data_IF_487828270321
#
_entry.id   IF_487828270321
#
_cell.length_a   1.000
_cell.length_b   1.000
_cell.length_c   1.000
_cell.angle_alpha   90.00
_cell.angle_beta   90.00
_cell.angle_gamma   90.00
#
_symmetry.space_group_name_H-M   'P 1'
#
loop_
_entity.id
_entity.type
_entity.pdbx_description
1 polymer ?
#
# COMPACT_ATOMS: atom_id res chain seq x y z
N UNK A 1 -36.52 59.35 -4.37
CA UNK A 1 -35.26 58.33 -5.35
C UNK A 1 -34.74 57.89 -3.40
N UNK A 2 -35.23 56.41 -3.51
CA UNK A 2 -34.86 55.39 -2.61
C UNK A 2 -33.29 54.57 -3.20
N UNK A 3 -32.44 55.05 -2.27
CA UNK A 3 -30.97 54.23 -2.23
C UNK A 3 -30.99 53.16 -1.97
N UNK A 4 -31.39 52.44 -2.48
CA UNK A 4 -31.10 50.82 -1.85
C UNK A 4 -29.68 50.83 -2.09
N UNK A 5 -28.94 50.39 -1.46
CA UNK A 5 -27.49 50.62 -1.24
C UNK A 5 -27.99 49.04 -1.21
N UNK A 6 -27.15 48.43 -2.54
CA UNK A 6 -26.98 47.20 -2.80
C UNK A 6 -26.06 46.90 -1.51
N UNK A 7 -26.42 46.13 -0.70
CA UNK A 7 -25.97 45.45 0.29
C UNK A 7 -24.97 44.49 -0.44
N UNK A 8 -23.29 44.53 -0.67
CA UNK A 8 -22.54 43.83 -0.94
C UNK A 8 -22.57 42.39 -0.45
N UNK A 9 -22.54 41.60 -1.18
CA UNK A 9 -22.72 39.98 -1.06
C UNK A 9 -21.61 39.88 -0.12
N UNK A 10 -22.22 39.31 1.53
CA UNK A 10 -21.04 38.34 2.14
C UNK A 10 -20.59 36.95 1.68
N UNK A 11 -20.74 36.11 0.65
CA UNK A 11 -19.91 35.39 -0.34
C UNK A 11 -19.29 35.32 -1.19
N UNK A 12 -19.65 36.86 -2.11
CA UNK A 12 -18.91 37.71 -3.32
C UNK A 12 -17.72 38.46 -2.26
N UNK A 13 -18.01 39.00 -1.44
CA UNK A 13 -16.81 39.69 -0.69
C UNK A 13 -16.13 38.50 -0.30
N UNK A 14 -16.12 36.97 0.46
CA UNK A 14 -15.13 36.18 0.54
C UNK A 14 -14.57 35.73 -0.23
N UNK A 15 -15.07 35.57 -1.82
CA UNK A 15 -14.68 34.75 -3.13
C UNK A 15 -13.80 35.54 -3.56
N UNK A 16 -14.11 36.75 -3.40
CA UNK A 16 -12.66 37.68 -3.68
C UNK A 16 -11.70 38.41 -3.18
N UNK A 17 -11.64 37.68 -1.82
CA UNK A 17 -10.50 37.43 -0.83
C UNK A 17 -9.77 36.37 -1.01
N UNK A 18 -10.65 35.04 -1.44
CA UNK A 18 -10.06 33.99 -2.05
C UNK A 18 -9.23 33.95 -3.15
N UNK A 19 -10.14 34.46 -4.34
CA UNK A 19 -9.42 34.79 -5.29
C UNK A 19 -8.11 35.79 -5.46
N UNK A 20 -8.17 36.91 -4.96
CA UNK A 20 -6.98 37.43 -4.26
C UNK A 20 -5.99 36.38 -3.55
N UNK A 21 -6.21 35.64 -3.04
CA UNK A 21 -5.58 34.71 -1.76
C UNK A 21 -4.70 33.57 -2.97
N UNK A 22 -5.30 33.09 -3.99
CA UNK A 22 -4.91 32.10 -4.23
C UNK A 22 -4.28 32.19 -6.32
N UNK A 23 -4.07 33.84 -6.40
CA UNK A 23 -3.35 33.93 -8.05
C UNK A 23 -2.19 33.34 -8.28
N UNK A 24 -1.53 32.71 -7.41
CA UNK A 24 -0.29 31.91 -8.07
C UNK A 24 -0.81 30.44 -8.17
N UNK A 25 -1.98 30.34 -8.06
CA UNK A 25 -2.44 29.03 -8.86
C UNK A 25 -3.08 28.70 -10.36
N UNK A 26 -2.47 28.00 -10.91
CA UNK A 26 -2.85 27.49 -12.26
C UNK A 26 -4.82 28.09 -12.54
N UNK A 27 -5.02 28.72 -13.77
CA UNK A 27 -6.86 29.61 -13.94
C UNK A 27 -7.73 28.49 -13.93
N UNK A 28 -7.28 26.77 -14.40
CA UNK A 28 -7.77 25.89 -14.01
C UNK A 28 -8.10 25.83 -12.22
N UNK A 29 -7.11 25.91 -12.02
CA UNK A 29 -7.14 25.26 -10.19
C UNK A 29 -7.72 26.31 -9.70
N UNK A 30 -7.83 27.76 -9.90
CA UNK A 30 -7.91 28.63 -9.30
C UNK A 30 -9.70 28.89 -9.53
N UNK A 31 -10.39 28.36 -10.61
CA UNK A 31 -11.67 28.41 -11.12
C UNK A 31 -12.21 27.37 -10.60
N UNK A 32 -11.89 25.96 -10.09
CA UNK A 32 -12.40 25.11 -9.64
C UNK A 32 -12.68 25.07 -7.90
N UNK A 33 -11.63 25.82 -7.65
CA UNK A 33 -11.74 25.81 -6.04
C UNK A 33 -12.70 27.43 -5.81
N UNK A 34 -12.44 27.89 -5.97
CA UNK A 34 -13.63 29.02 -6.24
C UNK A 34 -15.49 29.05 -6.69
N UNK A 35 -15.76 27.72 -7.91
CA UNK A 35 -16.80 27.40 -7.59
C UNK A 35 -17.38 26.10 -6.70
N UNK A 36 -16.59 25.62 -6.33
CA UNK A 36 -16.62 24.73 -5.53
C UNK A 36 -16.77 25.40 -3.64
N UNK A 37 -16.41 26.20 -3.29
CA UNK A 37 -15.86 26.99 -2.47
C UNK A 37 -17.47 27.65 -2.54
N UNK A 38 -18.09 28.55 -3.87
CA UNK A 38 -19.31 29.36 -4.17
C UNK A 38 -20.25 28.07 -3.79
N UNK A 39 -20.29 26.74 -4.24
CA UNK A 39 -21.62 25.63 -3.97
C UNK A 39 -21.51 25.58 -2.92
N UNK A 40 -20.89 25.43 -2.16
CA UNK A 40 -20.67 24.95 -0.45
C UNK A 40 -21.52 26.50 0.55
N UNK A 41 -21.01 27.48 0.16
CA UNK A 41 -21.70 28.57 0.58
C UNK A 41 -23.09 28.90 0.63
N UNK A 42 -23.21 29.21 -0.88
CA UNK A 42 -24.74 29.02 -1.82
C UNK A 42 -25.52 27.96 -1.01
N UNK A 43 -25.28 26.77 -0.69
CA UNK A 43 -25.96 25.53 -0.42
C UNK A 43 -26.28 25.61 1.11
N UNK A 44 -25.27 25.78 1.81
CA UNK A 44 -25.96 27.00 3.71
C UNK A 44 -26.10 27.61 3.79
N UNK A 45 -26.06 28.61 2.57
CA UNK A 45 -26.90 29.73 3.06
C UNK A 45 -28.23 29.53 2.41
N UNK A 46 -28.85 29.21 1.26
CA UNK A 46 -29.86 28.35 1.21
C UNK A 46 -30.67 27.49 2.04
N UNK A 47 -30.02 26.87 2.90
CA UNK A 47 -30.51 26.37 4.03
C UNK A 47 -30.95 26.85 4.95
N UNK A 48 -30.15 28.26 5.51
CA UNK A 48 -30.42 29.23 6.80
C UNK A 48 -31.76 29.81 6.12
N UNK A 49 -32.23 29.89 4.66
CA UNK A 49 -32.85 30.99 4.24
C UNK A 49 -34.39 29.85 3.80
N UNK A 50 -34.29 28.86 4.38
CA UNK A 50 -35.19 28.20 4.32
C UNK A 50 -35.79 27.80 5.93
N UNK A 51 -34.94 28.46 6.30
CA UNK A 51 -35.19 28.25 8.10
C UNK A 51 -35.92 29.76 8.44
N UNK A 52 -36.08 29.74 7.78
CA UNK A 52 -36.70 31.95 7.76
C UNK A 52 -35.81 33.00 8.06
N UNK A 53 -33.99 32.60 7.60
CA UNK A 53 -33.13 33.99 7.99
C UNK A 53 -33.32 34.62 6.24
N UNK A 54 -33.27 36.03 6.48
CA UNK A 54 -33.10 37.26 5.47
C UNK A 54 -31.78 36.45 4.88
N UNK A 55 -31.81 36.84 3.63
CA UNK A 55 -30.82 36.31 2.22
C UNK A 55 -29.51 36.81 2.98
N UNK A 56 -29.12 37.63 3.21
CA UNK A 56 -27.81 38.91 3.55
C UNK A 56 -27.66 37.83 4.63
N UNK A 57 -28.29 37.74 5.77
CA UNK A 57 -28.15 37.57 7.03
C UNK A 57 -27.57 35.80 6.68
N UNK A 58 -28.23 35.60 6.10
CA UNK A 58 -28.00 33.56 5.72
C UNK A 58 -26.65 33.40 5.30
N UNK A 59 -26.54 34.70 3.87
CA UNK A 59 -25.13 34.81 3.41
C UNK A 59 -24.07 35.15 4.25
N UNK A 60 -24.32 35.61 5.45
CA UNK A 60 -23.26 36.32 6.17
C UNK A 60 -22.77 35.38 7.06
N UNK A 61 -24.20 34.21 7.92
CA UNK A 61 -23.91 33.27 8.68
C UNK A 61 -23.15 31.88 7.80
N UNK A 62 -23.16 32.24 6.81
CA UNK A 62 -22.96 30.77 6.29
C UNK A 62 -21.26 31.13 5.78
N UNK A 63 -20.79 32.35 5.48
CA UNK A 63 -19.29 32.39 5.71
C UNK A 63 -18.82 32.53 6.98
N UNK A 64 -19.44 32.66 8.14
CA UNK A 64 -19.20 33.04 9.57
C UNK A 64 -19.12 31.29 9.51
N UNK A 65 -19.72 30.01 9.56
CA UNK A 65 -19.81 28.89 9.62
C UNK A 65 -18.49 28.15 9.06
N UNK A 66 -18.62 28.69 7.62
CA UNK A 66 -17.17 28.18 6.60
C UNK A 66 -15.61 28.74 7.44
N UNK A 67 -15.84 30.28 8.00
CA UNK A 67 -14.58 30.30 8.75
C UNK A 67 -13.88 31.51 7.97
N UNK A 68 -12.53 32.02 8.44
CA UNK A 68 -12.04 33.04 7.53
C UNK A 68 -11.14 32.72 6.53
N UNK A 69 -11.26 33.47 5.33
CA UNK A 69 -10.71 33.36 3.73
C UNK A 69 -9.29 33.04 4.29
N UNK A 70 -8.59 33.76 5.26
CA UNK A 70 -7.42 33.96 5.13
C UNK A 70 -6.89 32.31 5.77
N UNK A 71 -7.66 32.10 6.23
CA UNK A 71 -7.01 30.53 6.88
C UNK A 71 -7.70 29.98 6.08
N UNK A 72 -8.68 29.18 5.19
CA UNK A 72 -8.94 28.48 4.17
C UNK A 72 -7.62 28.83 3.70
N UNK A 73 -7.39 29.91 2.44
CA UNK A 73 -6.13 30.63 1.58
C UNK A 73 -5.18 29.90 1.73
N UNK A 74 -4.68 30.10 3.90
CA UNK A 74 -2.92 29.60 4.23
C UNK A 74 -3.43 27.86 3.81
N UNK A 75 -4.38 27.41 4.34
CA UNK A 75 -4.44 25.87 4.32
C UNK A 75 -4.69 25.48 2.44
N UNK A 76 -4.95 26.29 1.52
CA UNK A 76 -5.02 25.85 0.37
C UNK A 76 -3.71 26.36 -0.18
N UNK A 77 -3.14 27.26 0.00
CA UNK A 77 -1.15 27.60 -0.17
C UNK A 77 -0.83 26.23 0.36
N UNK A 78 -0.88 25.62 1.58
CA UNK A 78 -0.05 24.50 2.29
C UNK A 78 -0.23 23.12 1.49
N UNK A 79 -1.65 22.94 1.06
CA UNK A 79 -1.54 21.75 -0.09
C UNK A 79 -1.05 21.67 -1.18
N UNK A 80 -0.75 23.03 -1.71
CA UNK A 80 -0.15 23.58 -3.37
C UNK A 80 0.81 23.12 -2.92
N UNK A 81 1.90 23.25 -2.09
CA UNK A 81 2.81 22.88 -1.93
C UNK A 81 3.27 21.39 -1.47
N UNK A 82 3.07 19.95 -2.12
CA UNK A 82 3.61 19.03 -1.86
C UNK A 82 5.27 19.01 -1.66
N UNK A 83 5.64 19.24 -0.57
CA UNK A 83 7.06 18.84 -0.09
C UNK A 83 7.48 17.08 -0.92
N UNK A 84 7.85 17.28 -2.15
CA UNK A 84 8.63 15.65 -2.65
C UNK A 84 9.28 14.68 -1.54
N UNK A 85 10.24 15.99 -0.96
CA UNK A 85 11.22 15.64 0.10
C UNK A 85 9.97 14.95 1.53
N UNK A 86 8.84 14.82 1.82
CA UNK A 86 7.77 14.15 2.49
C UNK A 86 7.21 13.43 1.87
N UNK A 87 6.77 12.97 0.75
CA UNK A 87 6.14 12.24 -0.21
C UNK A 87 7.29 11.14 -0.20
N UNK A 88 8.26 11.44 -0.50
CA UNK A 88 9.21 10.57 -0.78
C UNK A 88 9.58 9.64 0.58
N UNK A 89 9.67 10.07 1.25
CA UNK A 89 9.27 9.61 2.92
C UNK A 89 8.47 8.70 3.33
N UNK A 90 7.18 9.26 2.81
CA UNK A 90 5.98 8.56 3.23
C UNK A 90 6.25 7.15 2.39
N UNK A 91 6.47 6.95 1.04
CA UNK A 91 7.05 6.52 0.31
C UNK A 91 8.01 5.24 0.97
N UNK A 92 9.40 5.46 0.98
CA UNK A 92 10.26 4.78 1.74
C UNK A 92 9.52 4.26 2.96
N UNK A 93 8.94 4.85 3.76
CA UNK A 93 8.33 4.55 5.10
C UNK A 93 7.19 3.20 4.87
N UNK A 94 6.32 3.43 3.75
CA UNK A 94 5.58 2.51 3.42
C UNK A 94 6.34 1.07 2.44
N UNK A 95 7.32 1.67 1.58
CA UNK A 95 8.17 0.34 1.24
C UNK A 95 9.17 -0.21 2.45
N UNK A 96 9.87 0.36 3.28
CA UNK A 96 10.46 -0.17 4.30
C UNK A 96 9.59 -1.14 5.06
N UNK A 97 8.15 -0.72 5.69
CA UNK A 97 7.24 -1.67 6.06
C UNK A 97 6.81 -2.84 5.42
N UNK A 98 6.34 -2.51 4.11
CA UNK A 98 5.70 -3.67 3.09
C UNK A 98 6.65 -4.47 2.31
N UNK A 99 8.42 -4.04 2.49
CA UNK A 99 9.38 -4.87 2.35
C UNK A 99 9.79 -5.66 3.18
N UNK A 100 9.77 -5.14 4.46
CA UNK A 100 10.35 -5.97 5.67
C UNK A 100 8.91 -6.98 6.03
N UNK A 101 7.85 -6.73 5.67
CA UNK A 101 7.19 -7.98 5.96
C UNK A 101 6.83 -9.37 4.96
N UNK A 102 6.91 -8.37 3.31
CA UNK A 102 7.72 -9.27 2.60
C UNK A 102 8.84 -9.97 2.61
N UNK A 103 9.83 -10.11 3.10
CA UNK A 103 11.06 -10.85 3.88
C UNK A 103 10.53 -11.74 4.52
N UNK A 104 10.29 -11.06 5.98
CA UNK A 104 9.28 -11.66 6.96
C UNK A 104 8.30 -13.01 6.11
N UNK A 105 7.86 -12.71 5.34
CA UNK A 105 7.04 -14.29 4.67
C UNK A 105 7.78 -14.77 3.97
N UNK A 106 8.62 -13.83 2.94
CA UNK A 106 9.72 -15.65 2.78
C UNK A 106 10.32 -16.16 3.65
N UNK A 107 10.93 -15.70 4.66
CA UNK A 107 11.34 -16.61 5.56
C UNK A 107 10.67 -17.24 6.50
N UNK A 108 9.23 -16.90 6.86
CA UNK A 108 8.57 -18.14 7.01
C UNK A 108 7.86 -19.56 5.74
N UNK A 109 8.21 -18.88 4.49
CA UNK A 109 8.13 -20.24 3.65
C UNK A 109 9.51 -20.93 3.60
N UNK A 110 10.26 -20.49 4.15
CA UNK A 110 12.15 -21.02 4.02
C UNK A 110 11.85 -22.24 5.00
N UNK A 111 11.01 -21.63 6.19
CA UNK A 111 10.85 -22.35 7.79
C UNK A 111 10.09 -23.70 6.86
N UNK A 112 8.80 -23.50 6.55
CA UNK A 112 8.15 -24.37 5.38
C UNK A 112 8.60 -25.28 4.72
N UNK A 113 9.82 -24.58 4.16
CA UNK A 113 10.76 -25.52 2.80
C UNK A 113 11.66 -26.34 3.70
N UNK A 114 12.14 -25.74 5.00
CA UNK A 114 12.98 -27.15 5.88
C UNK A 114 12.00 -28.39 6.28
N UNK A 115 11.00 -27.88 6.88
CA UNK A 115 10.12 -28.85 7.15
C UNK A 115 9.88 -29.74 5.69
N UNK A 116 9.67 -29.32 4.59
CA UNK A 116 9.29 -30.36 3.17
C UNK A 116 10.47 -31.31 3.13
N UNK A 117 11.76 -30.75 3.31
CA UNK A 117 12.92 -30.91 2.82
C UNK A 117 13.08 -32.11 4.20
N UNK A 118 12.42 -32.02 5.68
CA UNK A 118 12.73 -33.08 6.64
C UNK A 118 11.74 -33.97 6.16
N UNK A 119 10.84 -34.11 5.66
CA UNK A 119 9.28 -34.55 5.85
C UNK A 119 9.84 -35.47 4.79
N UNK A 120 9.67 -34.79 3.28
CA UNK A 120 9.24 -35.86 2.03
C UNK A 120 10.86 -35.77 1.64
N UNK A 121 11.97 -35.14 1.83
CA UNK A 121 13.84 -35.23 1.63
C UNK A 121 13.59 -34.00 0.24
N UNK A 122 14.58 -34.35 -0.03
CA UNK A 122 15.61 -33.31 -0.52
C UNK A 122 15.07 -32.99 -2.23
N UNK A 123 14.63 -34.14 -2.86
CA UNK A 123 14.16 -33.77 -4.14
C UNK A 123 12.43 -33.24 -4.29
N UNK A 124 11.77 -34.05 -3.37
CA UNK A 124 10.09 -33.19 -3.16
C UNK A 124 10.19 -31.62 -2.98
N UNK A 125 11.48 -31.35 -2.37
CA UNK A 125 11.44 -30.05 -2.30
C UNK A 125 12.51 -29.27 -3.36
N UNK A 126 13.37 -29.76 -3.68
CA UNK A 126 14.07 -29.07 -5.61
C UNK A 126 14.37 -30.15 -6.24
N UNK A 127 14.07 -29.66 -7.63
CA UNK A 127 14.70 -31.02 -8.87
C UNK A 127 15.13 -30.07 -9.46
N UNK A 128 15.83 -30.92 -10.56
CA UNK A 128 16.39 -30.30 -11.77
C UNK A 128 14.94 -30.39 -12.79
N UNK A 129 15.15 -29.50 -13.39
CA UNK A 129 13.84 -29.19 -14.20
C UNK A 129 13.72 -30.17 -15.30
N UNK A 130 12.57 -31.41 -15.45
CA UNK A 130 12.52 -32.02 -16.72
C UNK A 130 13.46 -31.44 -18.09
N UNK A 131 14.12 -32.17 -18.68
CA UNK A 131 14.83 -32.29 -19.72
C UNK A 131 16.06 -31.47 -19.59
N UNK A 132 16.63 -30.59 -18.41
CA UNK A 132 17.86 -30.32 -17.79
C UNK A 132 19.19 -31.32 -17.89
N UNK A 133 20.13 -31.38 -18.21
CA UNK A 133 21.62 -31.85 -17.96
C UNK A 133 22.23 -31.01 -17.23
N UNK A 134 22.84 -31.66 -15.94
CA UNK A 134 24.15 -30.97 -15.71
C UNK A 134 25.36 -31.35 -15.89
N UNK A 135 25.79 -30.19 -16.70
CA UNK A 135 27.29 -30.23 -17.10
C UNK A 135 28.26 -30.93 -16.73
N UNK A 136 29.53 -31.50 -17.01
CA UNK A 136 30.66 -32.00 -16.99
C UNK A 136 31.25 -31.04 -15.49
N UNK A 137 31.39 -29.98 -16.37
CA UNK A 137 31.81 -28.42 -15.31
C UNK A 137 31.39 -28.21 -14.08
N UNK A 138 29.73 -28.32 -13.87
CA UNK A 138 28.47 -28.08 -12.94
C UNK A 138 29.20 -29.31 -11.82
N UNK A 139 29.17 -30.28 -12.64
CA UNK A 139 29.29 -31.93 -11.70
C UNK A 139 30.98 -31.48 -10.80
N UNK A 140 31.72 -31.39 -11.58
CA UNK A 140 32.82 -31.35 -11.16
C UNK A 140 32.95 -30.40 -9.78
N UNK A 141 32.57 -29.42 -9.78
CA UNK A 141 32.47 -28.16 -8.69
C UNK A 141 31.50 -28.48 -7.48
N UNK A 142 30.27 -29.10 -7.74
CA UNK A 142 29.51 -29.61 -7.23
C UNK A 142 29.82 -31.00 -6.14
N UNK A 143 31.04 -31.80 -6.88
CA UNK A 143 31.31 -32.71 -6.02
C UNK A 143 32.63 -32.45 -5.51
N UNK A 144 33.34 -31.29 -5.70
CA UNK A 144 34.88 -30.90 -4.97
C UNK A 144 33.91 -30.08 -4.00
N UNK A 145 32.69 -29.49 -3.42
CA UNK A 145 32.36 -28.24 -2.55
C UNK A 145 31.70 -29.56 -1.57
N UNK A 146 30.65 -30.88 -1.69
CA UNK A 146 30.38 -32.19 -1.17
C UNK A 146 31.24 -33.62 -1.75
N UNK A 147 32.36 -33.69 -0.68
CA UNK A 147 33.09 -34.95 -0.85
C UNK A 147 32.44 -36.02 -0.67
N UNK A 148 30.98 -35.89 0.33
CA UNK A 148 30.86 -37.11 0.64
C UNK A 148 29.37 -37.46 -0.19
N UNK A 149 28.94 -36.88 -1.47
CA UNK A 149 27.79 -37.33 -2.27
C UNK A 149 28.07 -38.45 -3.27
N UNK A 150 27.22 -39.24 -3.36
CA UNK A 150 27.31 -40.52 -3.99
C UNK A 150 26.70 -40.08 -5.63
N UNK A 151 26.44 -38.62 -5.81
CA UNK A 151 26.15 -38.22 -7.36
C UNK A 151 26.27 -37.27 -7.25
N UNK A 152 26.64 -36.62 -8.79
CA UNK A 152 26.38 -35.29 -9.11
C UNK A 152 24.78 -34.66 -8.92
N UNK A 153 23.94 -35.58 -9.48
CA UNK A 153 22.52 -34.91 -8.81
C UNK A 153 22.27 -34.64 -7.58
N UNK A 154 22.89 -35.68 -6.49
CA UNK A 154 23.14 -35.33 -4.89
C UNK A 154 23.71 -34.06 -4.56
N UNK A 155 24.66 -34.16 -5.03
CA UNK A 155 25.47 -32.90 -4.57
C UNK A 155 24.34 -31.60 -4.87
N UNK A 156 24.09 -31.33 -6.11
CA UNK A 156 23.55 -30.18 -6.85
C UNK A 156 22.58 -30.11 -5.76
N UNK A 157 21.57 -31.11 -5.63
CA UNK A 157 20.07 -31.14 -4.72
C UNK A 157 20.24 -30.57 -3.09
N UNK A 158 21.56 -31.51 -2.73
CA UNK A 158 21.94 -30.76 -1.40
C UNK A 158 21.88 -29.12 -1.17
N UNK A 159 22.88 -28.87 -2.51
CA UNK A 159 23.00 -27.32 -2.20
C UNK A 159 22.20 -26.86 -2.74
N UNK A 160 21.39 -26.59 -3.67
CA UNK A 160 20.17 -26.27 -3.96
C UNK A 160 18.64 -25.84 -2.69
N UNK A 161 18.82 -27.16 -2.02
CA UNK A 161 18.13 -27.51 -1.32
C UNK A 161 18.41 -26.22 0.33
N UNK A 162 20.23 -26.45 0.56
CA UNK A 162 20.07 -25.32 1.61
C UNK A 162 20.01 -23.98 0.86
N UNK A 163 20.39 -23.63 -0.05
CA UNK A 163 19.87 -21.92 -1.07
C UNK A 163 19.12 -22.01 -0.70
N UNK A 164 17.65 -22.40 -0.82
CA UNK A 164 16.53 -22.31 -0.79
C UNK A 164 16.02 -22.27 0.49
N UNK A 165 16.67 -22.81 1.67
CA UNK A 165 16.10 -22.80 2.66
C UNK A 165 17.03 -21.74 3.50
N UNK A 166 18.43 -21.82 3.39
CA UNK A 166 19.09 -20.70 4.29
C UNK A 166 18.65 -19.12 3.95
N UNK A 167 18.77 -19.03 2.42
CA UNK A 167 18.58 -17.77 2.17
C UNK A 167 16.99 -17.25 2.00
N UNK A 168 16.00 -17.73 2.31
CA UNK A 168 14.77 -17.49 2.87
C UNK A 168 14.68 -17.27 4.36
N UNK A 169 15.34 -18.09 4.99
CA UNK A 169 15.46 -18.00 6.43
C UNK A 169 16.24 -16.60 7.03
N UNK A 170 17.11 -16.64 6.39
CA UNK A 170 18.12 -14.81 6.19
C UNK A 170 17.68 -13.90 5.77
N UNK A 171 16.67 -13.82 4.93
CA UNK A 171 16.08 -12.57 3.79
C UNK A 171 14.96 -12.05 5.57
N UNK A 172 14.20 -13.42 5.57
CA UNK A 172 12.95 -13.03 7.16
C UNK A 172 13.92 -12.66 8.07
N UNK A 173 15.36 -12.99 8.78
CA UNK A 173 15.71 -12.62 9.73
C UNK A 173 15.84 -11.03 9.38
N UNK A 174 16.64 -10.60 8.18
CA UNK A 174 16.87 -9.20 7.79
C UNK A 174 15.77 -8.54 7.50
N UNK A 175 14.91 -8.82 6.99
CA UNK A 175 13.47 -8.47 7.19
C UNK A 175 12.69 -7.68 8.68
N UNK A 176 12.84 -9.04 9.30
CA UNK A 176 12.26 -8.67 10.98
C UNK A 176 13.18 -7.65 11.56
N UNK A 177 14.72 -7.56 11.55
CA UNK A 177 15.40 -6.62 11.83
C UNK A 177 14.71 -5.00 11.69
N UNK A 178 14.92 -5.38 10.26
CA UNK A 178 14.37 -3.87 9.41
C UNK A 178 13.27 -3.46 10.11
N UNK A 179 12.28 -4.30 10.79
CA UNK A 179 11.30 -3.84 10.93
C UNK A 179 10.74 -3.56 12.23
N UNK A 180 11.90 -4.05 13.17
CA UNK A 180 12.19 -3.34 14.34
C UNK A 180 13.10 -2.34 14.38
N UNK A 181 13.70 -2.13 13.75
CA UNK A 181 14.48 -0.64 13.74
C UNK A 181 13.57 0.43 13.46
N UNK A 182 13.04 0.42 12.14
CA UNK A 182 12.05 1.23 11.48
C UNK A 182 11.21 0.99 13.07
N UNK A 183 10.58 0.19 13.81
CA UNK A 183 9.45 0.63 14.80
C UNK A 183 10.17 1.52 15.91
N UNK A 184 11.47 1.34 16.35
CA UNK A 184 12.44 2.19 17.16
C UNK A 184 12.48 3.47 16.57
N UNK A 185 12.85 3.74 15.65
CA UNK A 185 12.63 4.76 14.95
C UNK A 185 11.77 5.75 14.82
N UNK A 186 10.68 4.83 14.37
CA UNK A 186 9.26 5.67 14.73
C UNK A 186 9.10 6.01 16.21
N UNK A 187 9.08 5.46 17.19
CA UNK A 187 9.12 5.29 18.40
C UNK A 187 9.88 6.95 18.72
N UNK A 188 10.83 6.90 18.47
CA UNK A 188 11.35 8.35 18.71
C UNK A 188 11.37 9.64 17.93
N UNK A 189 10.96 9.71 16.74
CA UNK A 189 10.40 10.79 15.98
C UNK A 189 8.45 11.06 16.24
N UNK A 190 8.78 12.09 15.40
CA UNK A 190 7.45 12.84 15.98
C UNK A 190 6.29 12.11 15.00
N UNK A 191 5.09 11.92 14.99
CA UNK A 191 4.19 10.82 14.35
C UNK A 191 4.14 11.26 13.48
N UNK A 192 4.00 12.78 12.65
CA UNK A 192 4.29 13.38 11.22
C UNK A 192 4.91 12.88 10.32
N UNK A 193 6.40 12.72 10.89
CA UNK A 193 7.71 12.32 10.04
C UNK A 193 7.69 11.66 9.46
N UNK A 194 7.32 10.44 9.92
CA UNK A 194 7.24 8.70 9.44
C UNK A 194 6.16 8.17 9.07
N UNK A 195 5.15 8.98 8.78
CA UNK A 195 3.65 8.53 8.66
C UNK A 195 3.83 7.54 7.23
N UNK A 196 3.64 6.83 7.56
CA UNK A 196 3.22 5.33 6.23
C UNK A 196 2.33 6.29 5.34
N UNK A 197 1.93 5.91 3.92
CA UNK A 197 1.07 6.15 2.72
C UNK A 197 -0.35 5.78 3.64
N UNK A 198 -1.80 6.07 3.01
CA UNK A 198 -2.29 5.65 3.48
C UNK A 198 -3.08 4.31 3.45
N UNK A 199 -3.76 3.81 4.32
CA UNK A 199 -3.45 2.37 4.52
C UNK A 199 -3.89 1.76 3.63
N UNK A 200 -5.46 2.00 2.79
CA UNK A 200 -5.90 1.62 1.55
C UNK A 200 -4.95 1.66 0.55
N UNK A 201 -4.36 2.53 0.27
CA UNK A 201 -3.29 2.25 -0.72
C UNK A 201 -1.86 0.88 -0.26
N UNK A 202 -1.55 1.11 0.31
CA UNK A 202 -0.62 0.30 1.40
C UNK A 202 -1.50 -1.04 1.33
N UNK A 203 -2.50 -1.31 1.44
CA UNK A 203 -3.22 -2.63 1.61
C UNK A 203 -3.63 -3.50 0.37
N UNK A 204 -3.99 -2.31 -0.98
CA UNK A 204 -4.28 -2.53 -1.99
C UNK A 204 -3.15 -3.48 -2.99
N UNK A 205 -2.01 -2.53 -2.60
CA UNK A 205 -0.59 -2.75 -3.09
C UNK A 205 -0.38 -4.34 -2.18
N UNK A 206 0.12 -4.71 -1.11
CA UNK A 206 -0.10 -5.54 -0.43
C UNK A 206 -0.73 -6.21 -1.24
N UNK A 207 -2.00 -6.54 -1.30
CA UNK A 207 -2.71 -7.36 -1.77
C UNK A 207 -2.79 -8.29 -3.10
N UNK A 208 -2.48 -7.12 -3.85
CA UNK A 208 -1.88 -7.22 -5.12
C UNK A 208 -0.97 -7.85 -5.63
N UNK A 209 0.22 -7.20 -4.46
CA UNK A 209 1.68 -8.37 -5.06
C UNK A 209 1.13 -9.60 -3.88
N UNK A 210 0.93 -9.84 -2.62
CA UNK A 210 1.19 -11.40 -1.92
C UNK A 210 0.34 -12.13 -2.95
N UNK A 211 -1.12 -11.48 -3.67
CA UNK A 211 -2.00 -12.39 -4.12
C UNK A 211 -1.37 -12.98 -5.63
N UNK A 212 -0.76 -12.13 -6.11
CA UNK A 212 -0.26 -12.35 -7.32
C UNK A 212 0.84 -13.44 -7.26
N UNK A 213 1.64 -12.89 -6.53
CA UNK A 213 2.77 -13.83 -6.12
C UNK A 213 2.17 -15.34 -5.39
N UNK A 214 1.02 -15.17 -4.68
CA UNK A 214 0.77 -16.44 -3.93
C UNK A 214 -0.19 -17.51 -5.32
N UNK A 215 -0.80 -17.05 -6.11
CA UNK A 215 -1.37 -17.45 -7.28
C UNK A 215 -0.15 -17.94 -8.17
N UNK A 216 0.40 -17.13 -8.64
CA UNK A 216 1.31 -18.02 -9.30
C UNK A 216 2.90 -19.07 -8.78
N UNK A 217 2.99 -18.87 -7.57
CA UNK A 217 3.78 -20.36 -6.57
C UNK A 217 2.86 -20.94 -6.59
N UNK A 218 1.83 -21.13 -6.44
CA UNK A 218 0.96 -22.35 -6.60
C UNK A 218 0.68 -22.66 -7.73
N UNK A 219 0.58 -21.96 -9.19
CA UNK A 219 0.43 -22.52 -10.32
C UNK A 219 1.35 -23.26 -10.74
N UNK A 220 2.72 -22.89 -10.44
CA UNK A 220 4.16 -23.36 -10.12
C UNK A 220 3.94 -24.91 -9.70
N UNK A 221 3.59 -24.93 -8.49
CA UNK A 221 3.81 -25.94 -7.47
C UNK A 221 2.85 -26.87 -8.13
N UNK A 222 1.37 -26.42 -8.49
CA UNK A 222 0.57 -27.49 -9.19
C UNK A 222 1.05 -28.11 -10.84
N UNK A 223 1.92 -27.35 -11.07
CA UNK A 223 2.41 -27.83 -12.48
C UNK A 223 3.79 -29.08 -12.04
N UNK A 224 4.70 -28.66 -10.66
CA UNK A 224 5.54 -29.80 -10.83
C UNK A 224 5.47 -30.39 -10.25
N UNK A 225 3.82 -30.73 -9.82
CA UNK A 225 2.72 -32.21 -9.36
C UNK A 225 2.99 -33.21 -10.41
N UNK A 226 2.08 -32.08 -11.15
CA UNK A 226 1.50 -32.71 -12.65
C UNK A 226 2.80 -32.87 -13.69
N UNK A 227 3.73 -32.16 -13.69
CA UNK A 227 4.49 -32.48 -14.43
C UNK A 227 5.68 -33.52 -14.36
N UNK A 228 6.18 -33.07 -13.10
CA UNK A 228 7.71 -33.67 -12.32
C UNK A 228 7.06 -34.53 -11.86
N UNK A 229 5.67 -34.68 -11.11
CA UNK A 229 5.52 -36.29 -10.52
C UNK A 229 5.60 -35.61 -8.91
N UNK A 230 5.87 -34.43 -8.49
CA UNK A 230 6.12 -33.88 -7.32
C UNK A 230 7.47 -33.53 -7.56
N UNK A 231 8.10 -33.98 -7.99
CA UNK A 231 9.66 -33.53 -7.80
C UNK A 231 9.98 -31.90 -7.51
N UNK A 232 10.53 -31.78 -6.90
CA UNK A 232 10.82 -30.10 -6.82
C UNK A 232 9.58 -29.41 -6.37
N UNK A 233 8.80 -29.17 -6.22
CA UNK A 233 7.23 -28.82 -5.94
C UNK A 233 7.35 -28.13 -4.86
N UNK A 234 8.26 -28.66 -3.61
CA UNK A 234 8.00 -27.85 -2.51
C UNK A 234 8.64 -26.56 -2.54
N UNK A 235 9.60 -26.16 -3.37
CA UNK A 235 10.15 -24.92 -3.33
C UNK A 235 9.09 -23.89 -3.71
N UNK A 236 7.91 -24.65 -3.92
CA UNK A 236 6.98 -23.20 -4.84
C UNK A 236 5.78 -23.42 -3.39
N UNK A 237 5.48 -24.77 -3.64
CA UNK A 237 4.07 -24.96 -2.43
C UNK A 237 4.76 -24.27 -1.10
N UNK A 238 6.03 -24.47 -0.58
CA UNK A 238 6.37 -23.59 0.60
C UNK A 238 6.06 -22.35 0.66
N UNK A 239 5.75 -21.50 -0.99
CA UNK A 239 5.67 -19.73 -0.58
C UNK A 239 4.45 -19.76 -0.74
N UNK A 240 3.11 -20.79 -1.41
CA UNK A 240 1.71 -20.13 -1.72
C UNK A 240 1.28 -19.98 -0.68
N UNK A 241 0.93 -21.00 0.24
CA UNK A 241 0.38 -20.66 1.80
C UNK A 241 0.39 -19.43 2.19
N UNK A 242 2.04 -18.94 2.62
CA UNK A 242 2.35 -17.75 3.02
C UNK A 242 1.93 -16.41 2.38
N UNK A 243 2.01 -16.14 0.93
CA UNK A 243 1.63 -15.64 0.44
C UNK A 243 0.01 -15.26 0.30
N UNK A 244 -0.62 -16.10 -0.01
CA UNK A 244 -1.92 -16.13 0.00
C UNK A 244 -2.87 -16.25 1.38
N UNK A 245 -2.06 -16.32 2.52
CA UNK A 245 -2.72 -15.80 3.54
C UNK A 245 -2.43 -14.17 4.32
N UNK A 246 -0.55 -14.40 3.56
CA UNK A 246 -0.94 -12.69 3.82
C UNK A 246 -1.60 -11.97 3.14
N UNK A 247 -1.88 -12.02 1.48
CA UNK A 247 -3.33 -11.59 0.73
C UNK A 247 -4.49 -11.24 1.23
N UNK A 248 -4.81 -12.35 2.04
CA UNK A 248 -6.23 -12.43 2.76
C UNK A 248 -5.77 -11.59 3.79
N UNK A 249 -5.00 -11.23 4.35
CA UNK A 249 -4.50 -10.43 5.92
C UNK A 249 -5.00 -8.92 5.56
N UNK A 250 -4.29 -8.72 4.27
CA UNK A 250 -4.69 -7.25 3.36
C UNK A 250 -5.81 -7.17 3.01
N UNK A 251 -6.42 -7.88 2.31
CA UNK A 251 -7.70 -8.14 1.59
C UNK A 251 -8.86 -7.87 2.56
N UNK A 252 -8.53 -8.47 3.48
CA UNK A 252 -9.62 -8.19 4.73
C UNK A 252 -9.59 -7.02 5.32
N UNK A 253 -8.53 -6.23 5.48
CA UNK A 253 -8.00 -4.89 6.12
C UNK A 253 -8.97 -3.91 5.60
N UNK A 254 -8.73 -4.39 3.83
CA UNK A 254 -8.73 -3.10 2.89
C UNK A 254 -10.09 -3.17 2.42
N UNK A 255 -11.57 -4.42 3.20
CA UNK A 255 -12.49 -4.37 3.00
C UNK A 255 -13.11 -3.76 4.15
N UNK A 256 -12.41 -4.07 5.53
CA UNK A 256 -13.12 -3.42 6.39
C UNK A 256 -12.77 -2.02 6.10
N UNK A 257 -11.67 -1.49 5.88
CA UNK A 257 -11.50 0.06 5.69
C UNK A 257 -13.01 0.98 4.78
N UNK A 258 -13.19 -0.05 3.20
CA UNK A 258 -13.67 0.78 2.53
C UNK A 258 -15.28 0.20 2.96
N UNK A 259 -15.71 -0.59 4.37
CA UNK A 259 -17.18 -0.90 4.31
C UNK A 259 -17.16 0.13 5.70
N UNK A 260 -16.37 0.93 6.45
CA UNK A 260 -16.37 1.48 7.69
C UNK A 260 -16.39 2.80 7.47
N UNK A 261 -16.21 3.55 5.87
CA UNK A 261 -16.51 4.70 5.30
C UNK A 261 -17.51 5.50 5.37
N UNK A 262 -18.11 6.42 5.89
CA UNK A 262 -19.32 6.47 5.90
C UNK A 262 -19.90 7.65 4.75
N UNK A 263 -18.79 7.89 4.25
CA UNK A 263 -18.98 8.35 2.55
C UNK A 263 -19.65 7.66 1.62
N UNK A 264 -18.99 6.12 1.35
CA UNK A 264 -19.63 5.21 1.07
C UNK A 264 -20.94 4.76 1.53
N UNK A 265 -21.12 4.74 2.45
CA UNK A 265 -22.89 4.94 3.10
C UNK A 265 -24.19 5.64 2.84
N UNK A 266 -23.34 6.94 2.81
CA UNK A 266 -24.10 8.25 1.82
C UNK A 266 -24.61 7.62 -0.10
N UNK A 267 -23.38 7.02 0.12
CA UNK A 267 -23.56 7.29 -1.59
C UNK A 267 -24.57 5.80 -1.88
N UNK A 268 -24.61 4.92 -0.95
CA UNK A 268 -25.64 3.76 -1.14
C UNK A 268 -27.01 3.88 -0.74
N UNK A 269 -27.66 4.92 0.33
CA UNK A 269 -28.66 5.27 0.85
C UNK A 269 -29.42 6.19 -0.43
N UNK A 270 -28.27 7.09 -1.16
CA UNK A 270 -28.82 7.74 -2.36
C UNK A 270 -28.85 6.95 -3.39
N UNK A 271 -28.87 5.55 -3.46
CA UNK A 271 -29.09 4.81 -4.94
C UNK A 271 -30.05 3.74 -4.64
N UNK A 272 -30.38 3.56 -3.42
CA UNK A 272 -31.53 2.79 -3.10
C UNK A 272 -32.55 3.23 -2.54
#
# INVERSE_FOLDING_TARGET
>A
MTDFGEQESPIETYLDAVVAGLTARSPRQLRHVVAETEAHLRDDAEQAMAAGMPAHEAEAQAVHRFGPAREFVAAERARAVLPIGDLARRVLTSALLLGGLGAVAVGASGVIAALIRLVAGTQALVDVAPGRVLSASDCARWLAADPGARSCREAALSDWAAETVVYRIALGLLGGLALVALGMLRRRATPERWAPLPRVVSDTIALTIFGTAGCWTLGLGVDAIVGASGHGAGQWLSAAPVALAAAAIFGWRLLRDLRGDPQLAYVRSAVG
#
